data_IF_409352940211
#
_entry.id   IF_409352940211
#
_cell.length_a   1.000
_cell.length_b   1.000
_cell.length_c   1.000
_cell.angle_alpha   90.00
_cell.angle_beta   90.00
_cell.angle_gamma   90.00
#
_symmetry.space_group_name_H-M   'P 1'
#
loop_
_entity.id
_entity.type
_entity.pdbx_description
1 polymer ?
#
# COMPACT_ATOMS: atom_id res chain seq x y z
N UNK A 1 -41.93 2.39 -55.64
CA UNK A 1 -41.07 3.77 -54.85
C UNK A 1 -41.33 4.00 -53.66
N UNK A 2 -41.40 2.86 -53.01
CA UNK A 2 -41.31 3.14 -51.23
C UNK A 2 -40.40 2.57 -50.44
N UNK A 3 -39.23 2.52 -51.08
CA UNK A 3 -38.23 1.87 -50.05
C UNK A 3 -37.32 3.11 -49.62
N UNK A 4 -37.11 3.45 -50.83
CA UNK A 4 -36.28 4.68 -50.26
C UNK A 4 -36.47 5.91 -49.38
N UNK A 5 -38.23 5.91 -49.23
CA UNK A 5 -38.40 6.95 -47.76
C UNK A 5 -38.49 5.95 -46.41
N UNK A 6 -38.65 4.87 -46.64
CA UNK A 6 -38.26 3.96 -45.12
C UNK A 6 -36.77 4.10 -44.81
N UNK A 7 -35.84 4.08 -45.60
CA UNK A 7 -34.30 4.17 -44.94
C UNK A 7 -34.10 5.67 -44.88
N UNK A 8 -34.54 6.58 -45.31
CA UNK A 8 -34.55 8.36 -44.97
C UNK A 8 -35.34 8.02 -43.54
N UNK A 9 -36.29 7.75 -43.05
CA UNK A 9 -37.23 7.99 -41.82
C UNK A 9 -36.07 6.97 -40.79
N UNK A 10 -35.17 6.06 -40.89
CA UNK A 10 -34.72 5.38 -40.20
C UNK A 10 -33.36 5.73 -39.62
N UNK A 11 -32.87 6.21 -40.31
CA UNK A 11 -31.18 6.92 -40.76
C UNK A 11 -31.98 8.77 -39.83
N UNK A 12 -32.94 8.90 -39.59
CA UNK A 12 -32.95 10.11 -38.81
C UNK A 12 -33.49 10.15 -37.65
N UNK A 13 -34.41 8.80 -37.22
CA UNK A 13 -34.22 8.59 -36.20
C UNK A 13 -33.27 8.20 -35.43
N UNK A 14 -32.46 7.39 -35.90
CA UNK A 14 -30.63 7.15 -35.40
C UNK A 14 -30.03 7.99 -35.47
N UNK A 15 -30.08 9.45 -35.92
CA UNK A 15 -29.12 10.47 -35.77
C UNK A 15 -29.98 11.67 -34.42
N UNK A 16 -31.21 10.96 -34.51
CA UNK A 16 -32.07 12.36 -33.39
C UNK A 16 -31.65 11.10 -32.13
N UNK A 17 -31.85 10.12 -31.64
CA UNK A 17 -31.19 8.97 -30.57
C UNK A 17 -29.84 9.45 -30.56
N UNK A 18 -29.05 9.34 -31.34
CA UNK A 18 -27.27 10.10 -30.72
C UNK A 18 -27.58 11.64 -30.22
N UNK A 19 -28.07 12.39 -30.88
CA UNK A 19 -28.01 13.52 -30.41
C UNK A 19 -28.57 14.14 -29.19
N UNK A 20 -29.62 13.27 -28.85
CA UNK A 20 -30.64 13.44 -27.30
C UNK A 20 -29.46 12.61 -26.05
N UNK A 21 -28.67 11.62 -26.83
CA UNK A 21 -27.50 10.71 -25.67
C UNK A 21 -26.60 11.60 -25.69
N UNK A 22 -26.12 12.58 -26.93
CA UNK A 22 -24.97 13.23 -26.66
C UNK A 22 -25.29 14.55 -25.52
N UNK A 23 -26.55 15.03 -25.67
CA UNK A 23 -26.97 15.69 -24.78
C UNK A 23 -27.02 15.63 -23.02
N UNK A 24 -27.33 14.25 -23.00
CA UNK A 24 -27.15 13.72 -21.94
C UNK A 24 -25.81 13.82 -20.97
N UNK A 25 -24.91 13.77 -22.01
CA UNK A 25 -23.67 13.35 -21.00
C UNK A 25 -23.42 15.01 -20.99
N UNK A 26 -23.76 16.18 -21.42
CA UNK A 26 -23.29 17.33 -21.44
C UNK A 26 -23.76 17.98 -19.95
N UNK A 27 -24.58 17.33 -19.71
CA UNK A 27 -25.21 17.66 -17.98
C UNK A 27 -24.64 17.38 -17.14
N UNK A 28 -24.02 16.17 -17.00
CA UNK A 28 -23.69 15.51 -16.41
C UNK A 28 -22.38 15.68 -15.16
N UNK A 29 -21.97 16.67 -14.88
CA UNK A 29 -20.87 16.79 -14.50
C UNK A 29 -20.77 18.40 -13.34
N UNK A 30 -21.94 18.72 -13.53
CA UNK A 30 -22.11 20.21 -12.48
C UNK A 30 -22.55 19.81 -11.02
N UNK A 31 -23.45 18.92 -11.08
CA UNK A 31 -24.51 18.72 -9.32
C UNK A 31 -22.88 17.82 -8.71
N UNK A 32 -21.67 17.24 -9.09
CA UNK A 32 -20.66 16.43 -8.69
C UNK A 32 -19.66 17.78 -8.05
N UNK A 33 -19.50 18.82 -8.80
CA UNK A 33 -18.44 19.79 -8.60
C UNK A 33 -19.25 20.52 -7.49
N UNK A 34 -20.03 20.86 -6.68
CA UNK A 34 -21.29 21.71 -5.73
C UNK A 34 -21.11 21.03 -4.14
N UNK A 35 -20.76 19.65 -4.23
CA UNK A 35 -20.42 18.84 -3.69
C UNK A 35 -19.27 18.72 -2.98
N UNK A 36 -18.01 19.16 -3.72
CA UNK A 36 -16.75 18.59 -2.95
C UNK A 36 -16.25 20.30 -2.94
N UNK A 37 -17.16 20.97 -3.25
CA UNK A 37 -16.51 22.76 -3.34
C UNK A 37 -16.67 22.94 -1.82
N UNK A 38 -16.04 23.02 -0.91
CA UNK A 38 -16.66 23.99 0.65
C UNK A 38 -16.69 25.36 0.37
N UNK A 39 -17.96 25.19 0.48
CA UNK A 39 -18.74 26.98 0.06
C UNK A 39 -17.66 27.61 1.30
N UNK A 40 -16.86 28.88 1.03
CA UNK A 40 -16.71 29.57 2.11
C UNK A 40 -18.06 30.36 2.33
N UNK A 41 -18.25 29.92 3.60
CA UNK A 41 -19.38 31.16 4.41
C UNK A 41 -18.54 32.49 4.47
N UNK A 42 -18.76 33.18 3.54
CA UNK A 42 -18.30 34.69 3.87
C UNK A 42 -19.33 34.86 5.50
N UNK A 43 -19.10 34.59 6.30
CA UNK A 43 -19.35 35.51 7.46
C UNK A 43 -18.82 36.56 7.53
N UNK A 44 -19.76 37.45 7.67
CA UNK A 44 -19.63 38.66 7.27
C UNK A 44 -19.10 39.26 8.94
N UNK A 45 -18.11 40.05 8.87
CA UNK A 45 -17.50 40.95 9.65
C UNK A 45 -17.63 40.19 11.16
N UNK A 46 -17.64 39.62 11.31
CA UNK A 46 -17.05 38.96 12.81
C UNK A 46 -15.60 39.05 12.54
N UNK A 47 -15.25 40.26 13.26
CA UNK A 47 -14.05 40.55 14.44
C UNK A 47 -13.35 39.06 14.55
N UNK A 48 -12.49 39.17 14.24
CA UNK A 48 -11.40 37.85 14.63
C UNK A 48 -10.92 38.03 16.04
N UNK A 49 -11.67 37.72 16.56
CA UNK A 49 -10.85 37.67 17.78
C UNK A 49 -9.17 37.35 17.55
N UNK A 50 -8.59 37.53 18.04
CA UNK A 50 -7.69 37.13 18.28
C UNK A 50 -7.91 35.82 19.06
N UNK A 51 -7.95 34.35 18.46
CA UNK A 51 -7.60 33.05 18.84
C UNK A 51 -6.04 33.32 19.50
N UNK A 52 -5.75 33.00 21.01
CA UNK A 52 -4.58 33.03 21.24
C UNK A 52 -3.70 31.79 20.51
N UNK A 53 -2.80 32.45 19.43
CA UNK A 53 -1.85 31.64 18.43
C UNK A 53 -1.47 30.43 19.66
N UNK A 54 -2.31 29.30 19.98
CA UNK A 54 -1.50 28.58 20.56
C UNK A 54 0.15 28.06 20.47
N UNK A 55 0.95 28.51 20.85
CA UNK A 55 2.66 27.71 20.56
C UNK A 55 2.56 26.62 20.78
N UNK A 56 3.29 25.87 19.31
CA UNK A 56 3.19 24.52 19.37
C UNK A 56 3.86 23.51 20.94
N UNK A 57 3.18 22.93 21.60
CA UNK A 57 4.00 22.68 22.84
C UNK A 57 4.88 21.66 22.21
N UNK A 58 5.57 21.45 22.76
CA UNK A 58 7.08 20.35 22.51
C UNK A 58 6.48 19.54 23.30
N UNK A 59 5.97 18.54 22.59
CA UNK A 59 5.48 17.31 23.01
C UNK A 59 6.95 16.66 23.51
N UNK A 60 7.08 16.22 24.91
CA UNK A 60 8.32 15.27 25.09
C UNK A 60 8.28 14.50 23.98
N UNK A 61 9.78 13.74 23.78
CA UNK A 61 9.73 12.68 22.53
C UNK A 61 9.46 11.33 23.61
N UNK A 62 8.26 10.79 22.58
CA UNK A 62 7.71 9.67 23.36
C UNK A 62 9.05 8.99 23.03
N UNK A 63 9.76 8.32 24.24
CA UNK A 63 10.37 6.91 24.10
C UNK A 63 9.72 5.59 24.29
N UNK A 64 9.67 5.28 22.83
CA UNK A 64 8.76 3.81 22.17
C UNK A 64 10.19 3.02 22.62
N UNK A 65 9.01 1.99 23.84
CA UNK A 65 10.13 0.59 24.44
C UNK A 65 10.75 -0.27 22.80
N UNK A 66 11.30 -1.21 23.59
CA UNK A 66 11.94 -1.78 22.67
C UNK A 66 11.12 -2.67 21.78
N UNK A 67 10.23 -3.21 22.99
CA UNK A 67 9.45 -4.32 22.34
C UNK A 67 8.56 -3.84 21.60
N UNK A 68 7.78 -2.57 22.05
CA UNK A 68 7.26 -1.68 20.64
C UNK A 68 7.06 -1.58 19.80
N UNK A 69 7.98 -1.09 19.43
CA UNK A 69 9.39 -0.53 18.56
C UNK A 69 9.62 -2.42 17.37
N UNK A 70 9.48 -3.37 17.74
CA UNK A 70 9.86 -4.87 17.63
C UNK A 70 8.39 -5.42 17.06
N UNK A 71 7.09 -5.16 17.88
CA UNK A 71 6.20 -4.91 17.75
C UNK A 71 5.75 -4.33 16.13
N UNK A 72 5.79 -3.17 16.24
CA UNK A 72 5.69 -2.68 14.99
C UNK A 72 6.56 -3.06 13.44
N UNK A 73 7.14 -3.35 13.83
CA UNK A 73 8.28 -3.72 12.86
C UNK A 73 7.88 -4.97 12.50
N UNK A 74 7.47 -5.72 13.00
CA UNK A 74 7.12 -7.20 12.73
C UNK A 74 5.68 -7.66 12.32
N UNK A 75 4.87 -6.20 12.55
CA UNK A 75 3.63 -6.32 11.93
C UNK A 75 3.53 -6.06 10.58
N UNK A 76 4.60 -4.91 10.51
CA UNK A 76 4.17 -4.05 8.82
C UNK A 76 4.89 -5.34 7.99
N UNK A 77 6.03 -6.21 8.71
CA UNK A 77 6.65 -7.01 7.59
C UNK A 77 5.42 -8.49 7.53
N UNK A 78 5.14 -8.42 8.20
CA UNK A 78 3.93 -9.57 8.11
C UNK A 78 3.19 -8.91 6.52
N UNK A 79 2.44 -7.92 6.88
CA UNK A 79 1.38 -7.24 5.44
C UNK A 79 2.76 -7.36 4.64
N UNK A 80 3.73 -6.87 4.41
CA UNK A 80 4.60 -7.23 2.94
C UNK A 80 4.86 -8.62 2.87
N UNK A 81 4.96 -9.56 3.48
CA UNK A 81 5.48 -10.57 3.60
C UNK A 81 4.04 -11.55 2.49
N UNK A 82 2.90 -11.28 3.21
CA UNK A 82 1.57 -11.50 3.04
C UNK A 82 1.32 -10.95 1.35
N UNK A 83 1.46 -9.91 1.45
CA UNK A 83 1.36 -9.54 -0.39
C UNK A 83 2.18 -9.46 -1.03
N UNK A 84 3.81 -9.97 -0.99
CA UNK A 84 4.51 -10.42 -1.56
C UNK A 84 3.99 -11.60 -2.08
N UNK A 85 3.54 -12.50 -1.20
CA UNK A 85 3.28 -14.29 -1.59
C UNK A 85 1.81 -13.99 -2.44
N UNK A 86 1.43 -13.16 -1.85
CA UNK A 86 -0.08 -12.83 -3.01
C UNK A 86 0.54 -12.54 -4.84
N UNK A 87 1.58 -11.50 -4.68
CA UNK A 87 2.09 -10.98 -5.89
C UNK A 87 2.90 -12.26 -6.89
N UNK A 88 3.46 -12.94 -5.98
CA UNK A 88 4.24 -13.71 -6.29
C UNK A 88 3.29 -14.88 -7.28
N UNK A 89 1.88 -15.36 -6.31
CA UNK A 89 0.74 -16.35 -6.91
C UNK A 89 0.19 -15.63 -7.87
N UNK A 90 -0.07 -14.54 -7.88
CA UNK A 90 -1.02 -14.17 -9.39
C UNK A 90 -0.02 -13.12 -10.64
N UNK A 91 0.98 -13.88 -10.78
CA UNK A 91 1.83 -13.23 -11.57
C UNK A 91 2.03 -11.76 -11.43
N UNK A 92 2.00 -11.32 -10.59
CA UNK A 92 2.68 -9.79 -10.25
C UNK A 92 3.10 -9.15 -11.30
N UNK A 93 3.38 -8.03 -11.41
CA UNK A 93 4.79 -7.61 -12.14
C UNK A 93 5.93 -8.07 -11.58
N UNK A 94 6.57 -8.03 -12.40
CA UNK A 94 8.50 -7.76 -11.48
C UNK A 94 8.46 -6.83 -10.38
N UNK A 95 8.33 -5.64 -11.20
CA UNK A 95 8.75 -4.52 -10.63
C UNK A 95 7.95 -4.37 -8.72
N UNK A 96 6.54 -4.98 -9.02
CA UNK A 96 5.36 -4.84 -8.28
C UNK A 96 6.11 -6.00 -6.94
N UNK A 97 6.51 -6.97 -6.99
CA UNK A 97 7.65 -8.31 -6.75
C UNK A 97 8.50 -7.53 -5.64
N UNK A 98 9.38 -6.76 -6.41
CA UNK A 98 10.90 -6.33 -5.92
C UNK A 98 10.49 -5.50 -5.17
N UNK A 99 9.31 -4.48 -5.32
CA UNK A 99 9.07 -3.09 -4.44
C UNK A 99 8.46 -4.14 -3.52
N UNK A 100 7.64 -5.29 -3.22
CA UNK A 100 7.35 -5.70 -1.98
C UNK A 100 8.30 -6.58 -0.96
N UNK A 101 9.14 -7.33 -1.68
CA UNK A 101 10.32 -7.85 -1.45
C UNK A 101 11.27 -6.42 -0.35
N UNK A 102 11.30 -5.58 -1.22
CA UNK A 102 12.47 -4.42 -0.54
C UNK A 102 11.51 -4.10 0.48
N UNK A 103 10.26 -3.77 0.77
CA UNK A 103 9.83 -3.44 1.82
C UNK A 103 9.66 -3.91 3.07
N UNK A 104 10.09 -5.77 2.54
CA UNK A 104 9.48 -6.60 3.83
C UNK A 104 11.35 -6.88 4.07
N UNK A 105 11.70 -6.86 3.41
CA UNK A 105 13.71 -6.67 3.83
C UNK A 105 14.04 -5.85 4.76
N UNK A 106 13.29 -4.25 4.50
CA UNK A 106 13.35 -3.53 5.06
C UNK A 106 13.25 -3.44 6.70
N UNK A 107 12.06 -3.76 6.78
CA UNK A 107 11.52 -3.93 8.20
C UNK A 107 12.23 -5.29 8.85
N UNK A 108 12.39 -6.09 7.70
CA UNK A 108 13.63 -6.62 8.70
C UNK A 108 14.91 -6.46 9.25
N UNK A 109 15.36 -5.60 8.44
CA UNK A 109 16.68 -4.40 9.40
C UNK A 109 16.46 -3.83 10.47
N UNK A 110 15.09 -3.53 10.54
CA UNK A 110 14.98 -2.53 11.50
C UNK A 110 14.80 -3.72 12.66
N UNK A 111 13.62 -4.79 12.88
CA UNK A 111 13.38 -5.55 13.49
C UNK A 111 15.46 -6.34 14.16
N UNK A 112 16.20 -6.35 13.34
CA UNK A 112 17.61 -6.87 13.63
C UNK A 112 18.06 -5.92 14.63
N UNK A 113 18.03 -4.70 14.42
CA UNK A 113 18.82 -3.72 14.87
C UNK A 113 18.49 -3.68 16.67
N UNK A 114 17.20 -3.90 16.66
CA UNK A 114 16.62 -4.66 18.17
C UNK A 114 16.97 -5.52 18.42
N UNK A 115 17.50 -6.53 17.88
CA UNK A 115 17.33 -8.37 18.21
C UNK A 115 19.29 -7.48 19.35
N UNK A 116 19.27 -8.66 20.61
CA UNK A 116 20.10 -9.42 21.06
C UNK A 116 21.28 -9.72 20.33
N UNK A 117 22.38 -9.46 20.16
CA UNK A 117 23.65 -9.44 19.33
C UNK A 117 24.11 -11.68 18.93
N UNK A 118 23.76 -12.25 19.99
CA UNK A 118 23.71 -13.52 19.48
C UNK A 118 22.45 -13.86 18.94
N UNK A 119 21.20 -13.00 18.54
CA UNK A 119 20.01 -13.57 17.91
C UNK A 119 20.26 -12.66 16.41
N UNK A 120 21.21 -11.95 16.10
CA UNK A 120 21.46 -10.99 15.06
C UNK A 120 22.21 -11.87 13.95
N UNK A 121 22.97 -12.69 14.47
CA UNK A 121 23.78 -13.34 13.63
C UNK A 121 23.04 -14.15 12.62
N UNK A 122 22.23 -15.02 13.85
CA UNK A 122 21.17 -16.21 13.39
C UNK A 122 19.88 -15.46 12.35
N UNK A 123 19.32 -14.43 12.68
CA UNK A 123 18.17 -13.61 11.88
C UNK A 123 19.20 -12.67 10.77
N UNK A 124 20.47 -12.44 10.76
CA UNK A 124 20.98 -11.97 9.07
C UNK A 124 20.88 -12.97 8.14
N UNK A 125 21.35 -14.62 8.36
CA UNK A 125 20.82 -15.36 7.55
C UNK A 125 19.36 -15.58 6.76
N UNK A 126 18.38 -15.16 7.61
CA UNK A 126 16.88 -15.19 6.82
C UNK A 126 16.76 -14.09 6.28
N UNK A 127 17.23 -12.59 6.26
CA UNK A 127 17.24 -11.30 5.67
C UNK A 127 17.96 -11.59 4.51
N UNK A 128 19.29 -12.38 4.31
CA UNK A 128 20.23 -12.48 3.25
C UNK A 128 19.37 -13.50 2.45
N UNK A 129 18.20 -14.60 2.86
CA UNK A 129 17.83 -15.66 2.30
C UNK A 129 16.53 -15.04 1.34
N UNK A 130 16.32 -13.84 2.12
CA UNK A 130 14.97 -13.31 1.47
C UNK A 130 15.59 -12.05 0.22
N UNK A 131 16.85 -11.64 0.48
CA UNK A 131 17.50 -10.89 -0.16
C UNK A 131 17.53 -11.55 -1.68
N UNK A 132 18.26 -12.95 -1.09
CA UNK A 132 18.40 -13.72 -2.72
C UNK A 132 17.33 -14.20 -3.17
N UNK A 133 15.98 -13.65 -2.89
CA UNK A 133 14.78 -13.98 -3.75
C UNK A 133 14.70 -13.04 -4.80
N UNK A 134 15.16 -11.94 -4.58
CA UNK A 134 15.38 -10.74 -5.60
C UNK A 134 16.18 -11.18 -7.22
N UNK A 135 17.08 -12.10 -6.86
CA UNK A 135 17.96 -12.45 -7.89
C UNK A 135 17.03 -13.28 -8.69
N UNK A 136 16.10 -14.25 -7.78
CA UNK A 136 15.11 -15.42 -8.15
C UNK A 136 14.00 -14.53 -9.56
N UNK A 137 13.98 -13.58 -8.84
CA UNK A 137 12.42 -12.97 -9.48
C UNK A 137 12.93 -12.41 -10.69
N UNK A 138 14.49 -11.96 -10.87
CA UNK A 138 14.81 -10.77 -12.26
C UNK A 138 15.41 -11.86 -12.95
N UNK A 139 15.53 -13.15 -13.27
CA UNK A 139 15.52 -14.29 -14.16
C UNK A 139 14.55 -14.17 -15.41
N UNK A 140 14.93 -14.27 -16.52
CA UNK A 140 13.93 -14.03 -17.93
C UNK A 140 12.71 -15.18 -17.60
N UNK A 141 13.19 -16.49 -16.79
CA UNK A 141 12.09 -17.53 -16.72
C UNK A 141 11.80 -17.92 -15.20
N UNK A 142 11.19 -17.15 -14.57
CA UNK A 142 11.65 -17.17 -13.04
C UNK A 142 10.49 -18.22 -12.55
N UNK A 143 11.24 -19.20 -11.70
CA UNK A 143 10.76 -20.50 -11.34
C UNK A 143 10.30 -19.62 -10.10
N UNK A 144 8.66 -19.70 -10.07
CA UNK A 144 6.97 -18.97 -9.39
C UNK A 144 7.40 -19.77 -7.84
N UNK A 145 7.13 -21.21 -8.51
CA UNK A 145 7.22 -22.11 -7.28
C UNK A 145 8.11 -21.97 -6.31
N UNK A 146 9.14 -22.25 -6.70
CA UNK A 146 10.45 -22.24 -6.07
C UNK A 146 10.93 -20.68 -5.24
N UNK A 147 10.25 -19.79 -5.85
CA UNK A 147 10.58 -18.83 -5.02
C UNK A 147 9.22 -18.53 -4.23
N UNK A 148 8.20 -18.43 -4.36
CA UNK A 148 7.09 -18.97 -3.56
C UNK A 148 7.29 -20.07 -2.30
N UNK A 149 8.04 -20.81 -2.05
CA UNK A 149 8.42 -22.05 -1.38
C UNK A 149 9.76 -21.37 -0.77
N UNK A 150 10.57 -20.85 -1.41
CA UNK A 150 11.43 -19.79 -0.34
C UNK A 150 11.36 -18.86 0.42
N UNK A 151 9.78 -17.93 0.24
CA UNK A 151 9.43 -17.26 0.67
C UNK A 151 8.49 -17.47 2.33
N UNK A 152 7.87 -18.55 2.03
CA UNK A 152 7.20 -19.40 3.07
C UNK A 152 7.82 -19.66 4.16
N UNK A 153 8.76 -20.67 3.36
CA UNK A 153 10.56 -21.39 4.63
C UNK A 153 10.56 -20.25 5.22
N UNK A 154 11.05 -18.92 4.46
CA UNK A 154 11.88 -17.69 5.63
C UNK A 154 10.98 -17.10 6.33
N UNK A 155 9.56 -17.01 5.99
CA UNK A 155 8.57 -16.37 6.90
C UNK A 155 8.30 -17.50 7.84
N UNK A 156 8.21 -18.63 8.30
CA UNK A 156 7.76 -19.40 8.93
C UNK A 156 9.25 -19.78 10.04
N UNK A 157 10.41 -19.92 9.52
CA UNK A 157 11.68 -19.46 10.25
C UNK A 157 11.23 -17.90 11.05
N UNK A 158 10.97 -17.27 10.69
CA UNK A 158 10.51 -15.69 11.26
C UNK A 158 9.22 -15.77 12.23
N UNK A 159 8.59 -16.59 12.19
CA UNK A 159 7.20 -16.53 12.87
C UNK A 159 7.91 -17.07 13.91
N UNK A 160 8.24 -18.59 14.15
CA UNK A 160 8.69 -19.46 14.96
C UNK A 160 9.72 -18.86 16.01
N UNK A 161 10.50 -18.25 15.15
CA UNK A 161 12.22 -18.60 16.11
C UNK A 161 11.90 -17.08 16.67
N UNK A 162 11.13 -15.76 15.98
CA UNK A 162 11.76 -13.98 16.08
C UNK A 162 9.84 -13.68 16.10
N UNK A 163 9.44 -14.60 16.96
CA UNK A 163 7.82 -13.46 17.41
C UNK A 163 8.60 -12.44 18.16
N UNK A 164 7.54 -11.45 18.33
CA UNK A 164 7.53 -10.81 19.72
C UNK A 164 7.45 -10.74 20.58
N UNK A 165 9.27 -11.54 21.57
CA UNK A 165 9.46 -11.68 22.83
C UNK A 165 10.48 -11.02 23.66
N UNK A 166 10.05 -10.22 24.58
CA UNK A 166 11.09 -9.18 25.35
C UNK A 166 12.30 -10.10 25.61
N UNK A 167 12.90 -11.31 25.85
CA UNK A 167 13.68 -12.10 25.84
C UNK A 167 14.99 -12.02 24.48
N UNK A 168 13.89 -12.00 23.90
CA UNK A 168 15.06 -11.45 22.58
C UNK A 168 15.68 -10.53 22.15
N UNK A 169 15.08 -9.19 22.93
CA UNK A 169 15.43 -7.85 22.72
C UNK A 169 16.61 -7.15 23.82
N UNK A 170 17.41 -6.34 22.89
CA UNK A 170 18.21 -5.62 23.64
C UNK A 170 17.29 -4.33 24.94
N UNK A 171 17.98 -5.20 26.04
CA UNK A 171 17.08 -4.10 27.31
C UNK A 171 15.78 -4.76 27.56
N UNK A 172 15.26 -5.88 27.05
CA UNK A 172 14.17 -6.60 27.05
C UNK A 172 13.20 -6.20 28.64
N UNK A 173 13.83 -5.02 29.70
CA UNK A 173 12.87 -4.77 30.31
C UNK A 173 11.87 -3.94 30.54
#
# INVERSE_FOLDING_TARGET
MDNTRYHFRKGFLVFTCCLCLAALFLEGCTPLRKKFTREKKDDGTQSQKDLPILEPVDYPEKTVLPLEKYKYHYSLWKIWDRDLLQAVDRDGSEKRQKYLLEQAVAQLEEMKKILIDEKQAEFSVLVDDLRGVQEMVEKPSPNVFSIKMRIERNASKIRNGFAPDPALLVNGL
#
